data_IF_520432201210
#
_entry.id   IF_520432201210
#
_cell.length_a   1.000
_cell.length_b   1.000
_cell.length_c   1.000
_cell.angle_alpha   90.00
_cell.angle_beta   90.00
_cell.angle_gamma   90.00
#
_symmetry.space_group_name_H-M   'P 1'
#
loop_
_entity.id
_entity.type
_entity.pdbx_description
1 polymer ?
#
# COMPACT_ATOMS: atom_id res chain seq x y z
N UNK A 1 -8.18 -2.28 -7.07
CA UNK A 1 -7.03 -2.35 -7.24
C UNK A 1 -5.14 -1.98 -7.86
N UNK A 2 -5.41 -2.35 -9.00
CA UNK A 2 -4.69 -2.07 -10.10
C UNK A 2 -4.80 -0.61 -9.79
N UNK A 3 -5.52 0.19 -10.22
CA UNK A 3 -5.28 1.55 -10.42
C UNK A 3 -5.10 2.25 -9.44
N UNK A 4 -4.78 1.58 -7.66
CA UNK A 4 -3.89 1.92 -6.90
C UNK A 4 -2.72 1.96 -7.24
N UNK A 5 -2.46 0.78 -7.23
CA UNK A 5 -0.86 0.46 -7.17
C UNK A 5 0.19 1.47 -8.78
N UNK A 6 -0.87 1.23 -9.33
CA UNK A 6 -0.18 2.09 -10.80
C UNK A 6 -0.36 4.16 -10.41
N UNK A 7 -1.41 4.22 -9.27
CA UNK A 7 -1.27 5.53 -8.95
C UNK A 7 -0.18 6.04 -8.09
N UNK A 8 0.36 5.07 -7.09
CA UNK A 8 0.98 4.95 -6.01
C UNK A 8 2.60 4.61 -6.64
N UNK A 9 2.77 3.73 -7.24
CA UNK A 9 4.26 3.90 -7.85
C UNK A 9 4.69 5.04 -8.71
N UNK A 10 3.60 5.54 -9.30
CA UNK A 10 4.06 7.25 -9.86
C UNK A 10 4.25 8.31 -8.68
N UNK A 11 4.03 8.11 -7.35
CA UNK A 11 4.17 8.93 -6.44
C UNK A 11 5.96 9.32 -6.08
N UNK A 12 6.09 10.18 -6.04
CA UNK A 12 7.57 10.87 -5.49
C UNK A 12 8.20 10.27 -4.86
N UNK A 13 8.78 9.10 -4.33
CA UNK A 13 9.44 8.66 -3.02
C UNK A 13 8.74 7.41 -2.96
N UNK A 14 7.77 6.90 -3.76
CA UNK A 14 7.55 5.45 -3.88
C UNK A 14 8.37 4.93 -4.23
N UNK A 15 9.18 3.35 -3.54
CA UNK A 15 10.14 2.58 -4.20
C UNK A 15 9.64 1.14 -4.39
N UNK A 16 7.99 1.19 -4.30
CA UNK A 16 7.65 -0.37 -4.40
C UNK A 16 5.93 -0.17 -3.99
N UNK A 17 5.12 -0.68 -4.64
CA UNK A 17 3.60 -0.98 -3.59
C UNK A 17 3.40 -2.05 -4.49
N UNK A 18 2.67 -2.91 -3.87
CA UNK A 18 2.09 -4.52 -4.43
C UNK A 18 0.66 -4.68 -3.09
N UNK A 19 0.18 -5.31 -3.77
CA UNK A 19 -1.15 -6.24 -3.43
C UNK A 19 -0.77 -7.84 -3.58
N UNK A 20 -1.12 -8.51 -2.64
CA UNK A 20 -0.90 -9.74 -2.52
C UNK A 20 -2.16 -10.43 -1.98
N UNK A 21 -2.93 -11.85 -2.46
CA UNK A 21 -3.61 -12.30 -2.27
C UNK A 21 -3.06 -13.68 -1.72
N UNK A 22 -3.55 -13.68 -0.35
CA UNK A 22 -2.97 -14.78 0.72
C UNK A 22 -2.99 -16.35 0.23
N UNK A 23 -2.31 -16.73 0.22
CA UNK A 23 -2.41 -18.52 -0.70
C UNK A 23 -3.16 -19.69 0.49
N UNK A 24 -2.91 -19.04 1.58
CA UNK A 24 -3.76 -20.28 2.66
C UNK A 24 -4.91 -19.17 3.07
N UNK A 25 -5.35 -18.22 2.98
CA UNK A 25 -6.35 -17.45 3.56
C UNK A 25 -6.90 -16.68 2.45
N UNK A 26 -7.74 -17.63 1.76
CA UNK A 26 -9.02 -16.71 0.75
C UNK A 26 -9.16 -15.49 0.83
N UNK A 27 -9.02 -14.38 0.03
CA UNK A 27 -9.76 -13.25 0.57
C UNK A 27 -8.73 -12.05 1.43
N UNK A 28 -8.03 -12.15 1.85
CA UNK A 28 -6.93 -11.95 2.41
C UNK A 28 -5.96 -11.06 1.64
N UNK A 29 -5.99 -9.76 2.02
CA UNK A 29 -4.75 -9.17 0.92
C UNK A 29 -3.76 -8.40 1.88
N UNK A 30 -2.51 -9.16 1.68
CA UNK A 30 -1.36 -8.45 1.83
C UNK A 30 -1.10 -7.00 1.43
N UNK A 31 -0.71 -6.03 2.08
CA UNK A 31 -0.21 -4.77 1.22
C UNK A 31 1.30 -4.75 2.06
N UNK A 32 2.40 -4.48 0.41
CA UNK A 32 3.88 -4.33 1.06
C UNK A 32 3.52 -2.84 0.18
N UNK A 33 4.02 -2.05 0.93
CA UNK A 33 4.60 -0.60 0.57
C UNK A 33 6.13 -0.39 0.81
N UNK A 34 7.13 -0.17 0.12
CA UNK A 34 8.49 0.65 0.34
C UNK A 34 8.34 2.49 -0.05
N UNK A 35 8.78 3.37 1.12
CA UNK A 35 9.13 4.44 0.97
C UNK A 35 10.25 4.97 1.14
N UNK A 36 10.56 6.37 0.32
CA UNK A 36 12.29 6.38 0.55
C UNK A 36 12.38 7.61 1.80
N UNK A 37 11.16 7.77 2.63
CA UNK A 37 11.00 8.43 3.75
C UNK A 37 9.73 8.86 4.39
N UNK A 38 9.72 9.30 5.66
CA UNK A 38 8.51 9.40 6.20
C UNK A 38 7.08 10.39 5.42
N UNK A 39 8.57 11.52 5.00
CA UNK A 39 7.47 12.40 4.07
C UNK A 39 6.90 12.03 3.19
N UNK A 40 7.18 11.17 2.16
CA UNK A 40 6.70 10.66 1.34
C UNK A 40 5.43 9.46 1.18
N UNK A 41 5.64 8.70 2.53
CA UNK A 41 4.75 8.27 2.75
C UNK A 41 3.51 8.99 3.50
N UNK A 42 3.54 10.29 4.32
CA UNK A 42 2.95 11.27 4.84
C UNK A 42 2.15 11.85 3.87
N UNK A 43 2.78 12.44 2.55
CA UNK A 43 2.23 12.63 1.11
C UNK A 43 1.56 11.45 0.56
N UNK A 44 1.91 10.26 0.65
CA UNK A 44 0.70 9.33 0.25
C UNK A 44 -0.97 9.26 0.79
N UNK A 45 -0.47 9.31 2.01
CA UNK A 45 -1.33 9.50 2.82
C UNK A 45 -2.75 10.63 2.48
N UNK A 46 -2.51 11.74 2.27
CA UNK A 46 -2.92 12.40 1.78
C UNK A 46 -3.48 12.57 0.16
N UNK A 47 -3.20 11.65 -0.41
CA UNK A 47 -3.53 11.84 -2.43
C UNK A 47 -5.11 11.08 -2.30
N UNK A 48 -5.62 11.81 -3.46
CA UNK A 48 -6.36 11.62 -4.14
C UNK A 48 -7.05 10.44 -4.42
N UNK A 49 -6.01 9.83 -5.36
CA UNK A 49 -6.28 8.16 -5.32
C UNK A 49 -6.44 7.34 -3.96
N UNK A 50 -5.47 7.44 -2.77
CA UNK A 50 -6.05 6.78 -1.76
C UNK A 50 -7.28 7.07 -1.17
N UNK A 51 -7.79 8.16 -1.24
CA UNK A 51 -9.08 8.55 -0.44
C UNK A 51 -10.05 8.39 -1.32
N UNK A 52 -9.53 7.97 -2.60
CA UNK A 52 -11.01 7.50 -3.41
C UNK A 52 -10.88 5.62 -3.44
N UNK A 53 -9.62 5.21 -3.30
CA UNK A 53 -9.55 3.79 -3.14
C UNK A 53 -10.42 2.98 -1.52
N UNK A 54 -10.12 4.01 -0.58
CA UNK A 54 -10.33 3.96 0.69
C UNK A 54 -12.10 4.00 0.85
N UNK A 55 -13.02 4.86 0.20
CA UNK A 55 -14.45 5.35 -0.10
C UNK A 55 -14.90 4.13 -0.77
N UNK A 56 -14.44 3.25 -1.47
CA UNK A 56 -14.70 1.88 -2.22
C UNK A 56 -14.56 0.95 -1.70
N UNK A 57 -14.52 0.89 -0.40
CA UNK A 57 -13.72 -0.47 0.95
C UNK A 57 -15.25 -0.99 1.26
N UNK A 58 -16.07 -0.02 1.51
CA UNK A 58 -17.77 -0.74 1.81
C UNK A 58 -18.08 -2.22 0.80
N UNK A 59 -18.08 -1.80 -0.45
CA UNK A 59 -18.68 -2.20 -1.67
C UNK A 59 -17.87 -3.31 -1.87
N UNK A 60 -16.19 -3.69 -1.73
CA UNK A 60 -15.79 -4.45 -1.59
C UNK A 60 -15.49 -5.57 -0.39
N UNK A 61 -16.24 -5.38 0.72
CA UNK A 61 -16.22 -5.98 1.85
C UNK A 61 -14.96 -5.69 3.31
N UNK A 62 -14.16 -5.09 2.65
CA UNK A 62 -13.01 -4.73 3.35
C UNK A 62 -13.43 -4.11 4.68
N UNK A 63 -13.23 -5.02 6.04
CA UNK A 63 -13.36 -4.46 7.26
C UNK A 63 -12.86 -4.55 7.88
N UNK A 64 -11.42 -5.05 7.78
CA UNK A 64 -10.27 -5.02 8.87
C UNK A 64 -9.04 -4.35 7.90
N UNK A 65 -8.44 -3.64 8.63
CA UNK A 65 -6.86 -3.21 8.46
C UNK A 65 -5.79 -3.06 9.25
N UNK A 66 -5.01 -4.11 9.12
CA UNK A 66 -3.40 -3.91 10.09
C UNK A 66 -2.06 -3.56 9.20
N UNK A 67 -1.89 -2.13 9.26
CA UNK A 67 -0.50 -2.42 8.61
C UNK A 67 0.43 -1.67 9.90
N UNK A 68 1.66 -2.27 9.81
CA UNK A 68 2.53 -1.95 10.75
C UNK A 68 3.98 -1.58 9.78
N UNK A 69 4.32 -0.06 10.60
CA UNK A 69 5.39 0.20 10.14
C UNK A 69 6.69 0.17 10.08
N UNK A 70 7.56 -0.15 9.53
CA UNK A 70 9.01 -0.51 9.92
C UNK A 70 9.81 0.25 9.16
N UNK A 71 10.71 0.97 9.93
CA UNK A 71 11.91 1.75 9.54
C UNK A 71 13.11 0.44 9.05
N UNK A 72 13.90 0.80 7.89
CA UNK A 72 14.36 -0.42 7.09
C UNK A 72 15.34 0.44 6.81
N UNK A 73 16.46 -0.33 6.61
CA UNK A 73 18.31 0.02 5.20
C UNK A 73 17.55 -0.83 4.16
N UNK A 74 18.26 -0.23 2.66
CA UNK A 74 17.88 -0.86 1.78
C UNK A 74 17.83 -2.44 1.24
N UNK A 75 18.18 -2.89 2.43
CA UNK A 75 17.84 -4.41 2.33
C UNK A 75 19.57 -4.95 1.55
N UNK A 76 19.88 -6.15 1.89
CA UNK A 76 21.16 -7.04 1.26
C UNK A 76 20.61 -8.63 0.78
N UNK A 77 20.71 -7.89 -0.98
CA UNK A 77 19.83 -9.35 -1.84
C UNK A 77 21.22 -10.81 -0.81
N UNK A 78 20.13 -11.75 -0.55
CA UNK A 78 20.98 -12.88 -0.16
C UNK A 78 20.62 -14.15 -1.13
#
# INVERSE_FOLDING_TARGET
MRAMVEASRAEGGCLGYSYAEDVLEPGLIHVAERWRDRTALERHFATPHLAAWRACWPEFGIGERALTLFETDDGTPT
#
